data_IF_673209239981
#
_entry.id   IF_673209239981
#
_cell.length_a   1.000
_cell.length_b   1.000
_cell.length_c   1.000
_cell.angle_alpha   90.00
_cell.angle_beta   90.00
_cell.angle_gamma   90.00
#
_symmetry.space_group_name_H-M   'P 1'
#
loop_
_entity.id
_entity.type
_entity.pdbx_description
1 polymer ?
#
# COMPACT_ATOMS: atom_id res chain seq x y z
N UNK A 1 -13.90 -2.22 -9.33
CA UNK A 1 -12.35 -2.32 -7.80
C UNK A 1 -12.65 -3.52 -7.11
N UNK A 2 -11.67 -3.96 -6.53
CA UNK A 2 -11.33 -5.05 -6.16
C UNK A 2 -10.68 -4.86 -4.63
N UNK A 3 -10.83 -5.77 -3.67
CA UNK A 3 -10.31 -5.47 -2.10
C UNK A 3 -9.80 -6.23 -1.21
N UNK A 4 -8.70 -6.83 -0.93
CA UNK A 4 -8.87 -7.64 0.64
C UNK A 4 -9.10 -6.78 1.71
N UNK A 5 -10.20 -7.38 2.70
CA UNK A 5 -10.45 -6.95 3.87
C UNK A 5 -10.04 -8.02 4.75
N UNK A 6 -10.06 -7.43 6.10
CA UNK A 6 -10.05 -8.79 7.00
C UNK A 6 -11.57 -9.04 7.82
N UNK A 7 -11.76 -10.26 8.81
CA UNK A 7 -13.01 -10.50 9.39
C UNK A 7 -13.11 -9.57 10.45
N UNK A 8 -12.33 -8.12 10.89
CA UNK A 8 -12.40 -7.15 11.87
C UNK A 8 -12.62 -6.15 11.27
N UNK A 9 -12.12 -6.12 9.87
CA UNK A 9 -12.18 -4.82 9.08
C UNK A 9 -13.57 -4.65 8.02
N UNK A 10 -13.75 -6.17 7.37
CA UNK A 10 -15.19 -6.09 6.36
C UNK A 10 -16.03 -5.46 6.31
N UNK A 11 -17.23 -5.66 7.65
CA UNK A 11 -18.44 -4.85 8.07
C UNK A 11 -18.30 -3.39 8.02
N UNK A 12 -16.99 -2.63 8.71
CA UNK A 12 -17.25 -1.22 8.54
C UNK A 12 -16.75 -0.85 7.18
N UNK A 13 -15.63 -1.26 6.28
CA UNK A 13 -15.05 -0.65 5.27
C UNK A 13 -16.22 -1.04 4.24
N UNK A 14 -17.15 -2.19 4.28
CA UNK A 14 -18.31 -2.58 3.41
C UNK A 14 -19.54 -1.18 3.22
N UNK A 15 -19.96 -0.93 4.83
CA UNK A 15 -20.52 -0.14 5.07
C UNK A 15 -20.48 1.39 4.06
N UNK A 16 -18.95 1.97 4.71
CA UNK A 16 -18.49 3.14 4.36
C UNK A 16 -18.56 3.35 3.07
N UNK A 17 -18.03 2.38 1.81
CA UNK A 17 -18.23 2.43 0.42
C UNK A 17 -19.44 2.38 -0.07
N UNK A 18 -20.75 1.60 0.51
CA UNK A 18 -21.94 1.72 -0.07
C UNK A 18 -22.28 3.22 0.38
N UNK A 19 -21.92 3.96 1.18
CA UNK A 19 -22.62 5.37 1.92
C UNK A 19 -21.80 6.62 0.52
N UNK A 20 -20.50 6.09 0.32
CA UNK A 20 -20.00 6.81 -0.83
C UNK A 20 -20.64 6.90 -2.29
N UNK A 21 -21.48 5.97 -2.30
CA UNK A 21 -22.37 5.93 -3.64
C UNK A 21 -23.27 7.46 -3.71
N UNK A 22 -23.88 7.73 -2.40
CA UNK A 22 -24.68 9.08 -2.17
C UNK A 22 -23.93 10.29 -2.13
N UNK A 23 -22.58 9.92 -2.26
CA UNK A 23 -21.40 11.28 -2.11
C UNK A 23 -21.71 12.05 -2.98
N UNK A 24 -21.12 13.20 -3.12
CA UNK A 24 -21.37 14.25 -4.26
C UNK A 24 -20.21 14.14 -5.49
N UNK A 25 -19.38 13.62 -4.58
CA UNK A 25 -17.98 13.36 -5.91
C UNK A 25 -18.61 12.15 -6.19
N UNK A 26 -18.86 11.21 -5.79
CA UNK A 26 -19.08 9.53 -6.75
C UNK A 26 -20.45 9.74 -7.62
N UNK A 27 -21.63 10.21 -6.78
CA UNK A 27 -22.91 10.09 -7.52
C UNK A 27 -23.02 10.64 -9.11
N UNK A 28 -22.20 11.79 -8.82
CA UNK A 28 -22.30 12.21 -10.48
C UNK A 28 -21.76 11.62 -11.47
N UNK A 29 -20.30 10.75 -11.07
CA UNK A 29 -19.53 10.05 -11.64
C UNK A 29 -19.90 8.45 -11.78
N UNK A 30 -20.79 7.77 -11.08
CA UNK A 30 -21.75 6.92 -11.20
C UNK A 30 -22.35 6.79 -12.42
N UNK A 31 -23.65 8.06 -12.39
CA UNK A 31 -24.66 8.34 -12.93
C UNK A 31 -24.09 8.37 -14.31
N UNK A 32 -22.66 9.02 -14.89
CA UNK A 32 -22.46 9.91 -16.21
C UNK A 32 -21.99 8.47 -16.75
N UNK A 33 -20.65 7.77 -16.33
CA UNK A 33 -20.02 6.70 -16.42
C UNK A 33 -20.50 5.28 -16.71
N UNK A 34 -21.55 4.80 -16.14
CA UNK A 34 -22.70 3.88 -15.64
C UNK A 34 -21.51 2.64 -14.84
N UNK A 35 -20.40 3.50 -14.43
CA UNK A 35 -19.48 2.60 -13.47
C UNK A 35 -19.62 2.55 -11.93
N UNK A 36 -20.06 1.91 -11.09
CA UNK A 36 -20.53 1.87 -10.00
C UNK A 36 -19.18 1.55 -9.04
N UNK A 37 -17.94 2.64 -8.79
CA UNK A 37 -16.65 1.77 -8.19
C UNK A 37 -16.98 1.14 -6.93
N UNK A 38 -18.48 1.81 -6.25
CA UNK A 38 -18.61 1.67 -4.75
C UNK A 38 -18.92 -0.19 -5.19
N UNK A 39 -19.17 -0.98 -5.87
CA UNK A 39 -18.95 -2.66 -6.45
C UNK A 39 -17.99 -3.09 -6.41
N UNK A 40 -17.43 -3.30 -4.67
CA UNK A 40 -16.11 -3.97 -5.12
C UNK A 40 -16.02 -5.93 -4.94
N UNK A 41 -15.08 -6.22 -5.49
CA UNK A 41 -14.91 -7.52 -5.85
C UNK A 41 -14.11 -7.63 -3.96
N UNK A 42 -14.49 -8.21 -3.24
CA UNK A 42 -14.31 -8.37 -1.90
C UNK A 42 -13.89 -9.76 -1.49
N UNK A 43 -12.15 -10.29 -0.81
CA UNK A 43 -11.83 -11.14 -0.62
C UNK A 43 -11.71 -10.82 0.91
N UNK A 44 -12.22 -11.88 2.16
CA UNK A 44 -11.99 -11.70 3.36
C UNK A 44 -10.75 -12.35 3.94
N UNK A 45 -9.82 -11.82 4.60
CA UNK A 45 -9.05 -12.69 5.74
C UNK A 45 -9.11 -12.66 6.62
N UNK A 46 -9.10 -14.45 6.33
CA UNK A 46 -9.23 -15.34 7.64
C UNK A 46 -7.91 -15.07 8.71
N UNK A 47 -8.27 -15.34 10.09
CA UNK A 47 -7.62 -15.10 11.03
C UNK A 47 -7.08 -16.22 10.77
N UNK A 48 -5.10 -15.71 11.44
CA UNK A 48 -4.70 -17.10 11.79
C UNK A 48 -4.39 -17.12 13.21
N UNK A 49 -4.15 -17.97 14.10
CA UNK A 49 -3.61 -18.18 15.50
C UNK A 49 -2.16 -17.46 15.39
N UNK A 50 -2.02 -16.94 16.31
CA UNK A 50 -1.08 -16.04 17.59
C UNK A 50 -0.11 -17.30 18.21
N UNK A 51 1.36 -17.72 18.02
CA UNK A 51 2.06 -18.39 18.40
C UNK A 51 2.79 -18.38 19.32
N UNK A 52 3.80 -19.14 20.20
CA UNK A 52 4.69 -18.87 21.22
C UNK A 52 5.50 -17.97 21.18
N UNK A 53 5.91 -17.05 21.97
CA UNK A 53 7.10 -15.83 21.98
C UNK A 53 8.21 -16.65 21.61
N UNK A 54 9.35 -15.98 21.02
CA UNK A 54 10.80 -17.27 20.38
C UNK A 54 11.43 -16.76 22.03
N UNK A 55 11.20 -16.50 23.04
CA UNK A 55 11.85 -16.50 24.33
C UNK A 55 10.94 -17.76 24.94
N UNK A 56 9.90 -18.76 24.49
CA UNK A 56 9.97 -19.89 24.96
C UNK A 56 10.40 -20.80 24.24
N UNK A 57 11.31 -20.31 22.91
CA UNK A 57 12.35 -20.89 22.24
C UNK A 57 11.82 -21.25 20.88
N UNK A 58 12.65 -22.17 19.79
CA UNK A 58 12.68 -22.15 18.46
C UNK A 58 11.55 -22.88 18.28
N UNK A 59 11.03 -23.32 18.72
CA UNK A 59 9.79 -24.14 18.18
C UNK A 59 8.16 -23.70 18.49
N UNK A 60 7.79 -23.06 16.88
CA UNK A 60 6.56 -22.39 17.45
C UNK A 60 5.65 -23.33 17.37
N UNK A 61 4.83 -22.98 18.71
CA UNK A 61 3.40 -23.98 19.36
C UNK A 61 1.94 -22.75 19.18
N UNK A 62 0.69 -23.25 19.77
CA UNK A 62 -0.05 -22.28 19.55
C UNK A 62 0.07 -21.29 21.02
N UNK A 63 -0.55 -20.30 20.95
CA UNK A 63 -0.54 -18.84 21.86
C UNK A 63 -1.61 -19.25 22.62
N UNK A 64 -1.90 -19.59 23.80
CA UNK A 64 -2.91 -20.10 24.46
C UNK A 64 -3.39 -19.39 25.61
N UNK A 65 -2.62 -18.33 25.62
CA UNK A 65 -3.01 -17.51 27.26
C UNK A 65 -3.55 -15.69 26.74
N UNK A 66 -4.06 -15.60 25.66
CA UNK A 66 -4.57 -14.27 25.22
C UNK A 66 -4.54 -13.02 26.12
N UNK A 67 -4.56 -12.17 26.57
CA UNK A 67 -5.10 -11.54 28.03
C UNK A 67 -5.53 -12.33 29.20
N UNK A 68 -4.04 -13.18 29.74
CA UNK A 68 -4.11 -14.22 30.70
C UNK A 68 -5.30 -15.11 31.02
N UNK A 69 -6.18 -15.78 29.95
CA UNK A 69 -6.91 -16.10 30.16
C UNK A 69 -6.24 -17.88 30.19
N UNK A 70 -6.40 -18.85 30.69
CA UNK A 70 -6.15 -20.05 30.21
C UNK A 70 -6.66 -20.73 28.78
N UNK A 71 -5.95 -21.08 28.09
CA UNK A 71 -6.74 -21.71 26.82
C UNK A 71 -7.37 -20.97 25.84
N UNK A 72 -7.07 -19.32 25.97
CA UNK A 72 -7.62 -18.71 25.07
C UNK A 72 -6.72 -18.28 23.87
N UNK A 73 -7.39 -18.62 22.78
CA UNK A 73 -6.42 -18.80 21.41
C UNK A 73 -6.37 -16.48 21.36
N UNK A 74 -5.39 -15.92 20.16
CA UNK A 74 -5.28 -14.47 19.94
C UNK A 74 -5.23 -15.17 18.11
N UNK A 75 -6.54 -14.69 17.72
CA UNK A 75 -6.78 -14.23 15.98
C UNK A 75 -5.87 -13.42 15.47
N UNK A 76 -5.19 -13.41 14.74
CA UNK A 76 -4.81 -12.29 14.31
C UNK A 76 -4.62 -12.47 12.36
N UNK A 77 -4.77 -11.35 11.98
CA UNK A 77 -4.45 -11.59 10.16
C UNK A 77 -2.87 -11.87 10.07
N UNK A 78 -2.84 -12.24 8.57
CA UNK A 78 -1.59 -13.25 8.26
C UNK A 78 -0.72 -12.39 7.41
N UNK A 79 -0.92 -11.27 7.31
CA UNK A 79 -0.47 -9.83 6.60
C UNK A 79 -1.21 -9.93 5.39
N UNK A 80 -0.26 -8.77 4.73
CA UNK A 80 -0.77 -8.42 3.57
C UNK A 80 -0.75 -9.25 1.92
N UNK A 81 0.36 -10.19 2.55
CA UNK A 81 0.63 -11.08 1.88
C UNK A 81 -0.52 -11.99 0.80
N UNK A 82 -1.36 -12.72 1.97
CA UNK A 82 -2.42 -13.43 1.66
C UNK A 82 -3.30 -12.92 0.73
N UNK A 83 -3.05 -11.78 0.27
CA UNK A 83 -3.93 -10.66 -0.67
C UNK A 83 -4.15 -12.03 -1.78
N UNK A 84 -3.00 -13.00 -2.28
CA UNK A 84 -2.56 -13.88 -3.38
C UNK A 84 -3.72 -15.17 -2.72
N UNK A 85 -3.84 -15.45 -1.83
CA UNK A 85 -4.97 -16.55 -1.81
C UNK A 85 -5.87 -16.18 -1.33
N UNK A 86 -6.34 -14.94 -0.90
CA UNK A 86 -7.35 -14.00 -0.67
C UNK A 86 -8.37 -13.65 -2.15
N UNK A 87 -7.67 -12.88 -2.73
CA UNK A 87 -8.32 -12.89 -4.07
C UNK A 87 -7.77 -13.48 -5.04
N UNK A 88 -7.65 -14.74 -5.17
CA UNK A 88 -7.17 -15.58 -6.07
C UNK A 88 -8.25 -15.84 -7.33
N UNK A 89 -9.12 -15.93 -6.66
CA UNK A 89 -10.35 -16.11 -7.87
C UNK A 89 -11.02 -14.80 -8.36
N UNK A 90 -10.69 -14.07 -7.71
CA UNK A 90 -10.81 -12.25 -8.10
C UNK A 90 -10.04 -12.17 -9.30
N UNK A 91 -8.67 -12.10 -9.13
CA UNK A 91 -7.90 -12.25 -9.81
C UNK A 91 -8.22 -13.11 -11.10
N UNK A 92 -8.54 -14.21 -11.47
CA UNK A 92 -9.18 -15.08 -12.22
C UNK A 92 -9.96 -14.79 -12.89
N UNK A 93 -11.36 -14.04 -12.18
CA UNK A 93 -12.71 -13.53 -13.09
C UNK A 93 -12.19 -11.96 -13.45
N UNK A 94 -11.07 -11.42 -12.75
CA UNK A 94 -10.45 -9.83 -13.81
C UNK A 94 -10.38 -10.62 -15.29
N UNK A 95 -9.36 -11.48 -15.18
CA UNK A 95 -8.87 -11.98 -16.61
C UNK A 95 -9.80 -12.23 -17.36
N UNK A 96 -10.23 -13.40 -16.74
CA UNK A 96 -11.74 -13.73 -17.63
C UNK A 96 -12.92 -12.86 -18.18
N UNK A 97 -13.00 -11.71 -17.51
CA UNK A 97 -13.73 -9.96 -17.75
C UNK A 97 -12.86 -9.78 -19.07
N UNK A 98 -11.80 -10.18 -19.44
CA UNK A 98 -10.87 -9.04 -20.60
C UNK A 98 -9.67 -8.22 -20.37
N UNK A 99 -9.83 -8.07 -18.49
CA UNK A 99 -8.90 -7.07 -17.77
C UNK A 99 -7.42 -7.71 -17.83
N UNK A 100 -6.43 -7.00 -18.93
CA UNK A 100 -5.18 -7.49 -18.61
C UNK A 100 -3.85 -6.91 -17.56
N UNK A 101 -4.44 -6.41 -16.46
CA UNK A 101 -3.38 -5.48 -15.69
C UNK A 101 -4.02 -5.07 -14.47
N UNK A 102 -3.45 -5.89 -13.20
CA UNK A 102 -3.74 -4.93 -12.05
C UNK A 102 -2.86 -4.52 -10.90
N UNK A 103 -3.77 -3.40 -10.85
CA UNK A 103 -3.43 -2.27 -9.67
C UNK A 103 -3.00 -3.11 -7.98
N UNK A 104 -2.21 -3.38 -7.66
CA UNK A 104 -2.19 -3.37 -6.38
C UNK A 104 -1.64 -1.91 -5.56
N UNK A 105 -2.10 -2.06 -4.36
CA UNK A 105 -1.53 -0.67 -3.65
C UNK A 105 -2.71 -0.65 -1.79
N UNK A 106 -1.51 0.13 -1.61
CA UNK A 106 -2.08 0.31 0.00
C UNK A 106 -3.73 1.12 -0.01
N UNK A 107 -4.80 0.90 0.89
CA UNK A 107 -5.60 2.32 0.96
C UNK A 107 -5.64 3.91 1.69
N UNK A 108 -4.50 3.48 2.48
CA UNK A 108 -3.86 4.14 3.22
C UNK A 108 -2.64 5.04 2.49
N UNK A 109 -2.70 4.70 1.47
CA UNK A 109 -2.27 5.90 0.36
C UNK A 109 -2.65 6.73 -0.59
N UNK A 110 -2.85 7.93 0.24
CA UNK A 110 -3.49 8.72 -1.07
C UNK A 110 -2.78 9.31 -2.33
N UNK A 111 -1.20 8.33 -2.37
CA UNK A 111 -1.05 8.59 -4.30
C UNK A 111 -1.25 7.80 -4.62
N UNK A 112 -1.78 6.42 -4.25
CA UNK A 112 -2.40 5.74 -4.87
C UNK A 112 -3.53 5.84 -6.02
N UNK A 113 -2.97 5.89 -7.00
CA UNK A 113 -3.83 5.96 -8.14
C UNK A 113 -3.32 5.54 -9.69
N UNK A 114 -4.02 5.30 -10.39
CA UNK A 114 -3.79 5.03 -11.74
C UNK A 114 -2.67 5.55 -12.79
N UNK A 115 -1.74 5.36 -12.94
CA UNK A 115 -0.49 6.11 -13.47
C UNK A 115 -0.56 5.31 -15.31
N UNK A 116 -0.98 6.12 -15.79
CA UNK A 116 -1.17 5.94 -17.69
C UNK A 116 0.34 5.77 -18.18
N UNK A 117 1.17 6.35 -17.12
CA UNK A 117 2.71 6.17 -17.35
C UNK A 117 3.44 4.76 -17.57
N UNK A 118 3.20 4.51 -15.97
CA UNK A 118 3.68 3.19 -15.09
C UNK A 118 2.73 2.01 -16.36
N UNK A 119 1.24 2.39 -16.43
CA UNK A 119 1.14 1.40 -17.33
C UNK A 119 1.55 1.11 -18.61
N UNK A 120 1.50 2.21 -19.10
CA UNK A 120 1.99 2.26 -20.64
C UNK A 120 3.74 1.29 -20.25
N UNK A 121 4.37 1.75 -19.43
CA UNK A 121 5.84 0.91 -19.48
C UNK A 121 5.78 -0.56 -19.80
N UNK A 122 4.89 -0.84 -18.77
CA UNK A 122 4.78 -2.17 -17.99
C UNK A 122 4.50 -2.83 -19.71
N UNK A 123 3.46 -2.53 -20.06
CA UNK A 123 2.37 -3.08 -21.42
C UNK A 123 3.31 -3.05 -22.68
N UNK A 124 4.17 -2.02 -22.60
CA UNK A 124 5.47 -1.68 -23.75
C UNK A 124 6.43 -2.91 -23.48
N UNK A 125 6.86 -2.48 -22.67
CA UNK A 125 7.81 -3.60 -21.57
C UNK A 125 8.01 -5.18 -22.14
N UNK A 126 6.52 -5.66 -21.63
CA UNK A 126 6.57 -7.04 -22.01
C UNK A 126 6.68 -7.61 -20.89
N UNK A 127 7.10 -7.21 -19.90
CA UNK A 127 7.36 -7.72 -18.38
C UNK A 127 5.97 -7.82 -17.74
N UNK A 128 6.19 -8.95 -16.84
CA UNK A 128 5.21 -9.05 -16.04
C UNK A 128 4.82 -8.49 -14.73
N UNK A 129 5.70 -7.49 -14.10
CA UNK A 129 5.01 -6.66 -12.51
C UNK A 129 5.89 -5.61 -13.13
N UNK A 130 5.23 -4.36 -12.48
CA UNK A 130 5.86 -3.50 -12.46
C UNK A 130 5.70 -2.80 -10.78
N UNK A 131 7.44 -1.88 -9.69
CA UNK A 131 6.80 -1.95 -8.66
C UNK A 131 7.54 -0.21 -8.37
N UNK A 132 6.63 0.20 -8.05
CA UNK A 132 7.10 1.94 -7.41
C UNK A 132 8.22 1.59 -6.62
N UNK A 133 9.07 2.64 -6.76
CA UNK A 133 10.13 3.05 -5.41
C UNK A 133 10.18 4.14 -5.49
N UNK A 134 10.66 5.14 -3.93
CA UNK A 134 10.94 6.22 -3.53
C UNK A 134 12.42 6.35 -3.45
N UNK A 135 13.30 7.57 -3.02
CA UNK A 135 14.39 7.34 -2.02
C UNK A 135 13.47 7.68 -0.73
N UNK A 136 14.54 6.49 0.18
CA UNK A 136 13.75 6.53 1.67
C UNK A 136 14.42 8.17 2.28
N UNK A 137 13.51 8.40 3.46
CA UNK A 137 12.85 9.65 4.16
C UNK A 137 13.10 9.51 5.64
N UNK A 138 13.11 10.65 6.37
CA UNK A 138 13.62 10.29 8.10
C UNK A 138 11.83 9.59 7.99
N UNK A 139 11.33 10.05 7.56
CA UNK A 139 9.49 9.34 8.25
C UNK A 139 9.40 7.91 7.65
N UNK A 140 9.81 7.80 6.84
CA UNK A 140 10.20 6.20 6.18
C UNK A 140 10.51 5.11 7.31
N UNK A 141 9.75 4.86 8.29
CA UNK A 141 10.54 3.87 9.48
C UNK A 141 9.87 2.75 9.40
N UNK A 142 8.79 1.89 8.57
CA UNK A 142 8.43 0.85 8.34
C UNK A 142 8.30 0.39 7.13
N UNK A 143 8.47 -0.26 6.55
CA UNK A 143 8.00 -0.99 4.89
C UNK A 143 9.31 -1.80 4.39
N UNK A 144 9.26 -1.88 3.07
CA UNK A 144 9.75 -2.31 1.85
C UNK A 144 11.04 -1.99 1.76
N UNK A 145 12.33 -2.23 1.43
CA UNK A 145 13.01 -1.61 0.86
C UNK A 145 13.33 -2.51 -0.57
N UNK A 146 14.38 -2.60 -1.67
CA UNK A 146 14.91 -3.14 -2.75
C UNK A 146 16.35 -3.39 -1.86
N UNK A 147 16.24 -4.82 -2.22
CA UNK A 147 17.65 -5.20 -2.14
C UNK A 147 17.70 -5.98 -3.08
N UNK A 148 19.05 -6.58 -3.39
CA UNK A 148 19.61 -8.11 -4.00
C UNK A 148 19.75 -9.13 -2.91
N UNK A 149 19.20 -10.24 -3.49
CA UNK A 149 19.18 -11.12 -2.57
C UNK A 149 20.68 -11.93 -2.86
N UNK A 150 21.12 -13.20 -2.22
CA UNK A 150 22.05 -13.76 -2.23
C UNK A 150 22.26 -14.69 -3.43
N UNK A 151 21.78 -14.62 -4.58
CA UNK A 151 21.25 -15.33 -5.97
C UNK A 151 21.75 -14.14 -6.39
N UNK A 152 21.48 -12.66 -6.25
CA UNK A 152 21.95 -12.14 -6.99
C UNK A 152 20.59 -11.24 -8.23
N UNK A 153 19.36 -11.19 -7.39
CA UNK A 153 18.19 -11.33 -7.98
C UNK A 153 17.63 -10.44 -7.07
N UNK A 154 16.68 -9.49 -7.67
CA UNK A 154 15.94 -7.88 -6.94
C UNK A 154 14.94 -8.56 -6.08
N UNK A 155 14.69 -8.46 -4.92
CA UNK A 155 13.88 -8.49 -3.58
C UNK A 155 13.13 -7.40 -3.30
N UNK A 156 11.91 -7.69 -2.36
CA UNK A 156 11.72 -6.41 -1.40
C UNK A 156 12.09 -6.78 -0.22
N UNK A 157 12.61 -6.26 0.72
CA UNK A 157 12.83 -6.66 2.12
C UNK A 157 12.31 -5.31 3.29
N UNK A 158 10.70 -5.68 3.79
CA UNK A 158 10.34 -5.17 5.19
C UNK A 158 11.68 -4.85 6.15
N UNK A 159 11.87 -3.19 6.62
CA UNK A 159 12.25 -3.34 7.48
C UNK A 159 12.01 -3.77 9.00
N UNK A 160 12.31 -4.59 9.53
CA UNK A 160 12.25 -5.24 10.65
C UNK A 160 11.72 -6.70 10.95
N UNK A 161 10.98 -7.11 10.13
CA UNK A 161 10.64 -8.62 9.54
C UNK A 161 11.39 -9.14 8.92
N UNK A 162 12.24 -8.72 7.67
CA UNK A 162 13.30 -9.21 6.64
C UNK A 162 14.77 -8.57 6.92
N UNK A 163 14.49 -7.21 7.05
CA UNK A 163 16.29 -6.74 7.60
C UNK A 163 15.85 -5.68 8.80
N UNK A 164 16.97 -5.95 9.23
CA UNK A 164 16.73 -5.48 11.08
C UNK A 164 16.95 -4.09 10.61
N UNK A 165 16.37 -2.83 11.16
CA UNK A 165 16.39 -1.40 11.00
C UNK A 165 18.65 -0.71 11.29
N UNK A 166 18.89 -1.63 11.99
CA UNK A 166 20.40 -1.36 12.66
C UNK A 166 21.19 -1.35 11.01
N UNK A 167 20.91 -2.28 10.67
CA UNK A 167 21.75 -2.17 8.95
C UNK A 167 21.09 -1.01 7.97
N UNK A 168 20.01 -0.79 8.19
CA UNK A 168 19.16 0.24 7.37
C UNK A 168 20.24 1.54 7.87
N UNK A 169 20.04 1.76 8.80
CA UNK A 169 20.97 2.98 9.17
C UNK A 169 22.23 2.59 8.88
N UNK A 170 22.84 1.30 9.08
CA UNK A 170 24.36 1.40 9.08
C UNK A 170 24.79 1.97 7.22
N UNK A 171 23.49 1.55 6.77
CA UNK A 171 23.61 1.83 5.05
C UNK A 171 23.27 3.41 4.75
N UNK A 172 22.09 4.18 5.42
CA UNK A 172 21.90 5.33 5.37
C UNK A 172 23.31 6.27 6.02
N UNK A 173 23.88 5.67 7.02
CA UNK A 173 25.28 6.40 7.53
C UNK A 173 26.47 6.05 6.63
N UNK A 174 26.25 5.52 5.93
CA UNK A 174 28.04 5.24 4.42
C UNK A 174 26.96 6.17 3.28
N UNK A 175 26.24 6.67 3.44
CA UNK A 175 25.18 7.52 2.05
C UNK A 175 25.22 6.93 1.23
N UNK A 176 24.58 5.51 1.44
CA UNK A 176 24.00 4.83 0.00
C UNK A 176 22.48 5.52 0.07
N UNK A 177 21.86 5.71 -1.11
CA UNK A 177 20.46 6.18 -1.01
C UNK A 177 19.81 4.67 -1.32
N UNK A 178 18.81 4.59 -0.18
CA UNK A 178 18.16 3.62 -0.13
C UNK A 178 16.46 3.76 -0.97
N UNK A 179 16.10 2.74 -1.77
CA UNK A 179 15.16 2.59 -2.51
C UNK A 179 13.97 2.21 -1.43
N UNK A 180 13.01 2.88 -1.04
CA UNK A 180 11.88 2.21 -0.21
C UNK A 180 10.57 2.57 -1.06
N UNK A 181 9.95 0.78 -1.26
CA UNK A 181 8.58 0.59 -1.90
C UNK A 181 7.59 1.60 -1.38
N UNK A 182 6.80 1.87 -2.58
CA UNK A 182 5.71 3.23 -2.05
C UNK A 182 4.30 2.04 -2.08
N UNK A 183 4.63 1.10 -1.88
CA UNK A 183 3.63 0.13 -1.89
C UNK A 183 2.48 -0.23 -2.93
N UNK A 184 3.19 -0.14 -4.08
CA UNK A 184 2.17 -0.06 -5.64
C UNK A 184 2.70 -1.02 -6.18
N UNK A 185 1.89 -1.92 -6.78
CA UNK A 185 2.71 -3.09 -7.98
C UNK A 185 1.35 -3.03 -8.83
N UNK A 186 2.26 -3.08 -9.88
CA UNK A 186 0.72 -3.35 -11.14
C UNK A 186 1.58 -4.65 -11.69
N UNK A 187 0.37 -5.42 -12.34
CA UNK A 187 0.65 -7.04 -12.38
C UNK A 187 -0.66 -7.35 -14.01
N UNK A 188 0.73 -8.34 -14.66
CA UNK A 188 0.42 -8.60 -15.65
C UNK A 188 -1.18 -9.72 -15.10
N UNK A 189 -1.97 -9.19 -15.44
CA UNK A 189 -3.07 -10.87 -14.69
C UNK A 189 -2.56 -12.49 -15.11
N UNK A 190 -2.62 -12.11 -16.81
CA UNK A 190 -2.08 -13.31 -17.05
C UNK A 190 -0.99 -14.34 -16.42
N UNK A 191 0.01 -13.78 -16.28
CA UNK A 191 1.11 -14.22 -15.48
C UNK A 191 0.28 -14.52 -14.19
N UNK A 192 0.24 -13.03 -13.29
CA UNK A 192 -0.27 -13.80 -11.78
C UNK A 192 -1.41 -15.06 -11.89
N UNK A 193 -2.03 -14.78 -12.56
CA UNK A 193 -3.09 -16.38 -12.42
C UNK A 193 -2.76 -16.95 -12.98
N UNK A 194 -1.72 -17.62 -13.71
CA UNK A 194 -0.82 -18.57 -14.28
C UNK A 194 -0.69 -19.06 -13.12
N UNK A 195 0.32 -18.45 -12.46
CA UNK A 195 1.42 -18.72 -11.47
C UNK A 195 1.12 -18.52 -10.05
N UNK A 196 -0.29 -18.30 -9.75
CA UNK A 196 -0.32 -17.95 -8.69
C UNK A 196 -0.61 -18.59 -7.14
N UNK A 197 -0.55 -20.07 -7.68
CA UNK A 197 -0.38 -20.84 -7.21
C UNK A 197 1.01 -21.15 -6.15
N UNK A 198 2.04 -21.16 -7.09
CA UNK A 198 3.37 -20.54 -6.79
C UNK A 198 3.96 -19.18 -5.77
N UNK A 199 2.92 -18.68 -6.51
CA UNK A 199 3.30 -17.03 -5.50
C UNK A 199 2.65 -17.26 -4.16
N UNK A 200 1.77 -18.21 -4.22
CA UNK A 200 0.94 -18.39 -2.60
C UNK A 200 1.65 -19.46 -1.82
N UNK A 201 2.73 -20.52 -2.34
CA UNK A 201 3.57 -21.29 -1.59
C UNK A 201 4.37 -21.24 -1.48
N UNK A 202 5.29 -19.89 -2.58
CA UNK A 202 6.64 -19.81 -2.53
C UNK A 202 6.92 -17.74 -1.26
N UNK A 203 5.79 -17.55 -1.27
CA UNK A 203 6.20 -16.62 -0.53
C UNK A 203 6.33 -16.21 1.00
N UNK A 204 7.55 -15.87 1.46
CA UNK A 204 8.18 -15.80 2.56
C UNK A 204 7.18 -15.68 4.01
N UNK A 205 7.21 -16.31 4.75
CA UNK A 205 6.35 -16.69 5.97
C UNK A 205 7.74 -15.25 7.29
N UNK A 206 7.09 -14.28 7.98
CA UNK A 206 7.90 -13.94 8.62
C UNK A 206 7.38 -13.71 9.84
N UNK A 207 8.27 -13.79 11.09
CA UNK A 207 7.38 -14.14 12.23
C UNK A 207 8.68 -12.92 13.27
N UNK A 208 7.48 -12.70 13.71
CA UNK A 208 7.60 -11.26 14.83
C UNK A 208 6.69 -11.75 15.90
N UNK A 209 7.97 -10.81 17.01
CA UNK A 209 7.71 -11.29 18.63
C UNK A 209 6.66 -9.78 18.62
N UNK A 210 6.07 -9.89 19.39
CA UNK A 210 4.52 -9.30 19.95
C UNK A 210 4.53 -8.99 21.69
N UNK A 211 5.18 -7.90 22.10
CA UNK A 211 4.54 -7.54 23.49
C UNK A 211 3.65 -6.59 24.12
N UNK A 212 2.47 -7.10 23.83
CA UNK A 212 1.60 -6.50 23.69
C UNK A 212 -0.12 -6.80 24.97
N UNK A 213 -0.86 -6.21 25.32
CA UNK A 213 -1.76 -6.29 26.16
C UNK A 213 -2.34 -7.73 26.25
N UNK A 214 -2.36 -8.29 24.87
CA UNK A 214 -3.13 -9.75 24.66
C UNK A 214 -2.05 -10.86 25.74
N UNK A 215 -0.79 -10.01 25.53
CA UNK A 215 0.47 -11.36 26.73
C UNK A 215 1.33 -10.82 25.49
N UNK A 216 2.37 -12.00 25.53
CA UNK A 216 4.01 -12.49 24.97
C UNK A 216 3.73 -13.22 23.54
N UNK A 217 3.56 -12.79 22.38
CA UNK A 217 3.43 -14.10 21.43
C UNK A 217 4.11 -13.47 20.21
N UNK A 218 3.87 -14.49 19.38
CA UNK A 218 4.86 -14.37 17.73
C UNK A 218 3.71 -14.07 17.20
N UNK A 219 4.04 -13.70 15.70
CA UNK A 219 2.65 -13.56 14.50
C UNK A 219 3.58 -13.81 13.17
N UNK A 220 2.76 -14.72 12.71
CA UNK A 220 3.56 -15.09 11.59
C UNK A 220 2.60 -14.27 10.41
N UNK A 221 3.12 -13.87 9.47
CA UNK A 221 2.82 -12.61 8.16
C UNK A 221 3.56 -12.78 6.90
N UNK A 222 2.60 -12.79 6.30
CA UNK A 222 3.62 -12.76 4.35
C UNK A 222 3.12 -11.15 4.02
N UNK A 223 4.29 -10.94 3.74
CA UNK A 223 4.66 -9.15 2.60
C UNK A 223 4.02 -9.56 1.09
N UNK A 224 3.33 -8.75 1.02
CA UNK A 224 2.64 -8.77 -0.53
C UNK A 224 3.48 -8.14 -1.38
N UNK A 225 5.14 -7.38 -1.26
CA UNK A 225 6.05 -6.76 -1.96
C UNK A 225 7.14 -8.25 -2.09
N UNK A 226 7.35 -9.03 -1.44
CA UNK A 226 8.41 -9.79 -0.94
C UNK A 226 8.21 -10.68 -2.52
N UNK A 227 6.67 -10.21 -2.77
CA UNK A 227 6.82 -11.18 -4.18
C UNK A 227 7.28 -11.05 -5.39
N UNK A 228 8.20 -9.65 -5.15
CA UNK A 228 9.30 -9.29 -5.87
C UNK A 228 10.33 -10.50 -6.54
N UNK A 229 10.93 -11.17 -5.19
CA UNK A 229 11.73 -12.27 -5.53
C UNK A 229 11.26 -13.57 -5.70
N UNK A 230 10.21 -13.43 -5.73
CA UNK A 230 9.83 -14.96 -7.02
C UNK A 230 9.00 -14.66 -8.51
N UNK A 231 10.20 -13.05 -9.10
CA UNK A 231 9.47 -12.62 -10.33
C UNK A 231 10.98 -12.62 -10.46
N UNK A 232 11.32 -13.42 -12.25
CA UNK A 232 12.31 -13.21 -13.07
C UNK A 232 12.38 -12.16 -13.36
N UNK A 233 11.63 -11.14 -14.04
CA UNK A 233 12.12 -9.89 -14.48
C UNK A 233 10.46 -8.69 -14.01
N UNK A 234 10.58 -8.26 -13.38
CA UNK A 234 10.23 -7.14 -12.70
C UNK A 234 10.35 -5.81 -13.09
N UNK A 235 9.75 -4.35 -13.75
CA UNK A 235 10.26 -3.02 -13.67
C UNK A 235 9.85 -2.76 -12.27
N UNK A 236 11.33 -1.68 -12.20
CA UNK A 236 11.47 -1.39 -10.69
C UNK A 236 11.08 0.69 -11.30
N UNK A 237 10.20 1.14 -10.86
CA UNK A 237 10.05 2.46 -11.56
C UNK A 237 10.27 3.03 -10.35
N UNK A 238 11.29 4.37 -10.52
CA UNK A 238 11.34 5.21 -9.84
C UNK A 238 10.57 6.53 -10.08
N UNK A 239 9.75 6.93 -8.52
CA UNK A 239 8.25 7.39 -8.65
C UNK A 239 9.03 9.15 -7.48
N UNK A 240 8.15 10.50 -7.85
CA UNK A 240 7.97 11.22 -6.96
C UNK A 240 7.34 10.99 -5.52
N UNK A 241 7.94 10.90 -4.64
CA UNK A 241 7.26 10.53 -3.12
C UNK A 241 5.85 11.27 -2.94
N UNK A 242 5.90 12.73 -3.05
CA UNK A 242 5.40 13.27 -2.72
C UNK A 242 3.96 13.31 -3.37
N UNK A 243 4.12 13.01 -4.48
CA UNK A 243 2.66 12.12 -5.34
C UNK A 243 2.27 10.90 -5.29
N UNK A 244 3.09 9.97 -4.78
CA UNK A 244 2.91 8.67 -5.46
C UNK A 244 2.84 8.15 -3.94
N UNK A 245 3.23 8.30 -2.70
CA UNK A 245 3.25 8.09 -1.75
C UNK A 245 3.21 8.87 -0.59
N UNK A 246 1.36 8.84 -0.39
CA UNK A 246 0.80 9.94 0.78
C UNK A 246 0.45 8.92 1.89
N UNK A 247 1.27 8.53 2.44
CA UNK A 247 0.90 7.42 3.70
C UNK A 247 0.29 8.27 4.55
N UNK A 248 -1.24 7.58 5.26
CA UNK A 248 -1.94 8.15 6.37
C UNK A 248 -1.56 6.67 7.57
N UNK A 249 -0.29 6.62 7.80
CA UNK A 249 -0.02 5.44 8.84
C UNK A 249 -0.15 6.08 10.21
N UNK A 250 0.41 7.14 10.60
CA UNK A 250 1.09 7.84 11.47
C UNK A 250 -0.07 8.96 11.23
N UNK A 251 -0.82 9.42 12.53
CA UNK A 251 -1.67 10.60 12.98
C UNK A 251 -0.47 12.07 12.30
N UNK A 252 0.65 11.77 12.23
CA UNK A 252 1.56 12.76 12.07
C UNK A 252 1.92 13.16 10.75
N UNK A 253 1.86 11.78 10.06
CA UNK A 253 1.88 11.89 8.39
C UNK A 253 0.75 12.92 7.74
N UNK A 254 -0.34 12.56 8.50
CA UNK A 254 -1.76 13.15 8.07
C UNK A 254 -1.53 14.56 8.15
N UNK A 255 -1.22 14.88 9.31
CA UNK A 255 -1.16 16.66 9.70
C UNK A 255 -0.02 17.34 8.99
N UNK A 256 0.79 16.63 8.74
CA UNK A 256 2.25 17.12 7.51
C UNK A 256 1.54 17.24 6.28
N UNK A 257 0.92 16.12 6.01
CA UNK A 257 0.28 16.16 4.42
C UNK A 257 -0.98 17.20 4.10
N UNK A 258 -1.78 17.59 5.25
CA UNK A 258 -3.43 18.66 5.26
C UNK A 258 -2.84 19.88 5.07
N UNK A 259 -1.44 20.00 6.05
CA UNK A 259 -0.64 21.43 6.10
C UNK A 259 -1.65 22.29 7.35
N UNK A 260 -2.42 21.78 8.17
CA UNK A 260 -2.63 22.63 9.56
C UNK A 260 -1.33 23.05 10.18
N UNK A 261 -1.60 24.10 10.96
CA UNK A 261 -0.89 24.77 11.40
C UNK A 261 0.73 24.32 10.96
N UNK A 262 1.03 24.48 9.51
CA UNK A 262 2.11 24.15 8.81
C UNK A 262 2.93 25.43 8.44
N UNK A 263 2.59 27.04 8.97
CA UNK A 263 2.81 28.49 9.24
C UNK A 263 3.21 28.63 10.40
N UNK A 264 2.91 28.32 11.49
CA UNK A 264 3.04 28.29 12.82
C UNK A 264 4.61 28.39 13.09
N UNK A 265 5.49 29.34 13.91
CA UNK A 265 6.67 29.33 14.50
C UNK A 265 6.86 28.43 15.05
N UNK A 266 6.25 27.37 15.69
CA UNK A 266 6.84 26.62 16.42
C UNK A 266 6.90 25.44 15.77
N UNK A 267 6.33 25.36 14.46
CA UNK A 267 6.76 23.95 13.40
C UNK A 267 7.94 23.01 13.19
N UNK A 268 8.33 22.51 13.64
CA UNK A 268 9.97 22.12 14.14
C UNK A 268 10.35 22.01 12.64
N UNK A 269 11.79 22.68 12.45
CA UNK A 269 12.66 22.82 11.11
C UNK A 269 14.23 22.81 11.17
N UNK A 270 14.89 22.03 10.87
CA UNK A 270 16.24 21.96 10.77
C UNK A 270 17.16 22.30 9.92
N UNK A 271 18.24 23.13 10.05
CA UNK A 271 19.16 23.48 9.04
C UNK A 271 19.61 22.39 8.25
N UNK A 272 19.63 20.91 8.40
CA UNK A 272 19.83 19.59 7.28
C UNK A 272 18.35 19.29 6.83
N UNK A 273 18.25 19.48 5.59
CA UNK A 273 17.22 19.19 4.52
C UNK A 273 16.24 17.83 4.99
N UNK A 274 17.48 16.85 5.31
CA UNK A 274 16.84 15.44 5.14
C UNK A 274 16.09 15.22 6.80
N UNK A 275 16.30 16.32 7.46
CA UNK A 275 15.84 16.17 8.91
C UNK A 275 14.80 17.29 9.04
N UNK A 276 14.53 18.08 8.40
CA UNK A 276 14.07 19.17 8.36
C UNK A 276 12.35 18.44 7.86
N UNK A 277 11.51 18.62 9.11
CA UNK A 277 9.72 18.46 9.23
C UNK A 277 9.52 19.16 8.46
N UNK A 278 9.73 20.27 8.66
CA UNK A 278 8.93 21.56 7.71
C UNK A 278 8.68 21.94 6.34
N UNK A 279 10.37 21.55 5.74
CA UNK A 279 10.37 21.23 4.41
C UNK A 279 9.63 19.80 3.79
N UNK A 280 9.65 18.83 4.55
CA UNK A 280 9.17 17.48 4.42
C UNK A 280 7.56 17.90 4.54
N UNK A 281 6.73 18.84 4.73
CA UNK A 281 5.53 19.07 5.06
C UNK A 281 5.12 20.09 4.22
N UNK A 282 5.87 20.97 3.83
CA UNK A 282 5.71 21.50 2.49
C UNK A 282 5.67 21.09 0.77
N UNK A 283 6.76 20.07 0.96
CA UNK A 283 7.06 18.61 -0.13
C UNK A 283 5.70 18.04 -0.37
N UNK A 284 5.45 17.49 1.15
CA UNK A 284 3.97 16.50 1.04
C UNK A 284 2.55 16.90 0.72
N UNK A 285 2.52 18.40 1.41
CA UNK A 285 1.04 19.75 1.39
C UNK A 285 1.42 19.38 -0.65
N UNK A 286 2.21 19.76 -1.13
CA UNK A 286 2.56 20.40 -2.58
C UNK A 286 1.90 19.58 -3.49
N UNK A 287 2.50 17.96 -2.81
CA UNK A 287 1.97 16.57 -3.60
C UNK A 287 0.47 16.40 -3.25
N UNK A 288 0.00 16.29 -2.35
CA UNK A 288 -1.61 16.29 -1.71
C UNK A 288 -2.17 17.34 -2.74
N UNK A 289 -2.21 18.39 -2.43
CA UNK A 289 -2.95 19.79 -3.74
C UNK A 289 -2.57 18.96 -5.34
N UNK A 290 -1.60 18.63 -5.38
CA UNK A 290 -1.51 18.08 -6.75
C UNK A 290 -1.89 16.85 -7.05
N UNK A 291 -2.07 16.35 -6.06
CA UNK A 291 -3.02 14.69 -6.58
C UNK A 291 -4.56 15.05 -6.81
N UNK A 292 -5.28 16.25 -5.53
CA UNK A 292 -6.27 16.52 -5.35
C UNK A 292 -6.86 17.57 -6.73
N UNK A 293 -6.21 17.88 -6.70
CA UNK A 293 -6.37 18.92 -8.06
C UNK A 293 -6.73 17.95 -9.52
N UNK A 294 -5.49 16.84 -9.62
CA UNK A 294 -5.65 16.65 -11.32
C UNK A 294 -5.68 14.62 -11.03
N UNK A 295 -5.97 14.15 -9.99
CA UNK A 295 -6.22 12.71 -9.95
C UNK A 295 -7.45 12.39 -9.57
N UNK A 296 -7.96 13.37 -8.38
CA UNK A 296 -9.39 13.16 -7.39
C UNK A 296 -10.50 14.27 -8.36
N UNK A 297 -10.01 15.18 -8.98
CA UNK A 297 -11.00 16.10 -9.71
C UNK A 297 -11.45 17.22 -8.78
N UNK A 298 -10.74 17.77 -7.56
CA UNK A 298 -11.27 18.41 -6.76
C UNK A 298 -10.41 19.92 -6.99
N UNK A 299 -11.22 20.42 -5.84
CA UNK A 299 -11.14 22.14 -6.12
C UNK A 299 -10.65 22.97 -4.71
N UNK A 300 -9.74 23.27 -4.30
CA UNK A 300 -9.60 24.14 -2.92
C UNK A 300 -10.40 25.35 -2.93
N UNK A 301 -11.43 25.28 -2.27
CA UNK A 301 -12.51 26.54 -2.32
C UNK A 301 -11.69 26.73 -0.71
N UNK A 302 -12.40 27.93 0.14
CA UNK A 302 -11.85 28.97 1.55
C UNK A 302 -11.31 28.05 2.04
N UNK A 303 -11.75 26.97 2.41
CA UNK A 303 -11.07 26.18 3.16
C UNK A 303 -11.24 24.83 3.45
N UNK A 304 -11.80 24.15 2.36
CA UNK A 304 -11.90 22.70 2.23
C UNK A 304 -11.88 22.32 0.50
N UNK A 305 -11.45 20.90 0.33
CA UNK A 305 -11.38 20.21 -1.20
C UNK A 305 -12.70 20.45 -1.24
N UNK A 306 -13.62 20.70 -3.19
CA UNK A 306 -14.67 20.34 -2.88
C UNK A 306 -14.72 19.59 -4.60
N UNK A 307 -15.65 18.72 -4.76
CA UNK A 307 -15.28 18.28 -6.27
C UNK A 307 -15.60 19.00 -7.07
N UNK A 308 -15.14 19.32 -8.46
CA UNK A 308 -15.45 20.33 -9.28
C UNK A 308 -16.24 18.80 -10.17
N UNK A 309 -17.72 20.25 -10.39
CA UNK A 309 -18.49 19.89 -11.03
C UNK A 309 -17.82 19.42 -12.87
N UNK A 310 -18.47 18.23 -12.85
CA UNK A 310 -18.35 17.33 -14.67
C UNK A 310 -19.01 18.52 -15.21
N UNK A 311 -18.23 19.79 -16.02
CA UNK A 311 -18.75 20.18 -17.16
C UNK A 311 -19.08 19.25 -18.22
N UNK A 312 -20.33 19.36 -18.90
CA UNK A 312 -19.87 19.00 -20.39
C UNK A 312 -18.60 18.96 -21.24
N UNK A 313 -18.36 18.09 -21.61
CA UNK A 313 -17.12 17.66 -22.43
C UNK A 313 -17.08 18.61 -23.37
N UNK A 314 -17.41 19.80 -23.42
CA UNK A 314 -16.57 20.80 -24.78
C UNK A 314 -15.05 20.66 -24.74
N UNK A 315 -14.76 19.63 -25.83
CA UNK A 315 -13.19 19.55 -26.55
C UNK A 315 -12.06 18.66 -25.95
N UNK A 316 -11.74 17.82 -25.05
CA UNK A 316 -11.45 17.15 -24.74
C UNK A 316 -10.67 15.75 -25.32
N UNK A 317 -12.13 15.42 -26.04
CA UNK A 317 -11.63 14.12 -27.64
C UNK A 317 -12.52 15.08 -28.32
N UNK A 318 -11.87 15.69 -29.13
CA UNK A 318 -12.78 15.96 -30.32
C UNK A 318 -14.24 15.19 -30.70
N UNK A 319 -14.95 15.79 -31.39
CA UNK A 319 -16.42 14.85 -31.89
C UNK A 319 -15.68 14.38 -33.71
N UNK A 320 -15.68 12.94 -33.31
CA UNK A 320 -15.52 12.32 -34.60
C UNK A 320 -16.48 12.85 -35.73
N UNK A 321 -16.06 13.90 -36.19
CA UNK A 321 -16.53 14.27 -37.83
C UNK A 321 -15.93 12.96 -39.09
#
# INVERSE_FOLDING_TARGET
MFQMTSVFTDPEVSRALLSYRDSPALRTLIERTGIDITRVETGVQPLISAFTHSSQGERKSLFTEAGGIPGRTLGLPGGHGQNFLVLKDVYRRLRESGKRFAYLGNVDNLGYTPDPAGLALLALSGRKAAFEFSFKTAVDRKGGILVVDGDGRLNCADIGPAISPGEVARWEGEGRPILFNVATGLFDLEHLTRNIDGIIAGLPVRWSDQDKDAGRYSQAEQVTWEVLGLLDDALILGVEKSRRFLAAKLLLENFLTCGLYADDPAFPSDPNPERDLKKLAATLRSGFAWNMENNYGMRLGASRWEPVELRSPAGLWGDPS
#
